data_IF_048336030322
#
_entry.id   IF_048336030322
#
_cell.length_a   1.000
_cell.length_b   1.000
_cell.length_c   1.000
_cell.angle_alpha   90.00
_cell.angle_beta   90.00
_cell.angle_gamma   90.00
#
_symmetry.space_group_name_H-M   'P 1'
#
loop_
_entity.id
_entity.type
_entity.pdbx_description
1 polymer ?
#
# COMPACT_ATOMS: atom_id res chain seq x y z
N UNK A 1 7.38 11.66 -7.58
CA UNK A 1 8.54 11.89 -8.27
C UNK A 1 9.72 11.51 -7.29
N UNK A 2 9.76 10.46 -6.87
CA UNK A 2 10.90 10.28 -5.88
C UNK A 2 12.30 10.77 -5.71
N UNK A 3 12.49 12.11 -5.45
CA UNK A 3 13.75 12.39 -5.10
C UNK A 3 14.42 11.54 -4.78
N UNK A 4 15.21 10.61 -4.57
CA UNK A 4 15.92 9.67 -3.88
C UNK A 4 17.10 10.29 -3.68
N UNK A 5 17.90 11.27 -3.18
CA UNK A 5 19.34 11.27 -2.59
C UNK A 5 19.77 12.29 -1.89
N UNK A 6 20.05 12.36 -0.48
CA UNK A 6 20.52 13.33 0.29
C UNK A 6 21.87 13.40 0.08
N UNK A 7 22.59 13.22 -1.29
CA UNK A 7 23.67 13.17 -1.82
C UNK A 7 24.80 14.59 -2.09
N UNK A 8 25.61 14.61 -1.20
CA UNK A 8 26.10 16.36 -1.59
C UNK A 8 26.53 16.50 -2.79
N UNK A 9 27.01 15.16 -3.81
CA UNK A 9 26.68 15.51 -5.16
C UNK A 9 25.72 14.63 -5.92
N UNK A 10 25.40 15.82 -6.52
CA UNK A 10 24.16 15.23 -7.46
C UNK A 10 24.75 15.65 -9.25
N UNK A 11 24.98 14.37 -9.64
CA UNK A 11 26.04 14.79 -11.20
C UNK A 11 25.23 15.43 -11.91
N UNK A 12 23.74 15.91 -11.68
CA UNK A 12 23.06 16.23 -12.61
C UNK A 12 22.72 18.19 -12.78
N UNK A 13 23.49 18.44 -11.11
CA UNK A 13 23.65 19.23 -10.81
C UNK A 13 24.39 20.58 -11.12
N UNK A 14 25.69 19.62 -11.64
CA UNK A 14 26.92 20.04 -12.05
C UNK A 14 26.95 20.51 -13.82
N UNK A 15 25.89 20.50 -13.93
CA UNK A 15 26.28 20.66 -15.41
C UNK A 15 25.81 22.36 -15.47
N UNK A 16 25.97 23.16 -16.74
CA UNK A 16 25.37 24.37 -17.12
C UNK A 16 24.38 24.25 -17.65
N UNK A 17 23.39 24.83 -17.30
CA UNK A 17 22.07 24.85 -17.34
C UNK A 17 21.91 25.71 -18.80
N UNK A 18 21.16 25.42 -20.00
CA UNK A 18 20.99 26.38 -21.14
C UNK A 18 20.07 27.45 -20.54
N UNK A 19 20.19 28.50 -21.30
CA UNK A 19 19.66 29.98 -21.07
C UNK A 19 18.18 29.17 -20.92
N UNK A 20 17.19 28.64 -22.21
CA UNK A 20 16.04 27.73 -22.08
C UNK A 20 15.71 27.01 -20.62
N UNK A 21 16.54 26.22 -20.31
CA UNK A 21 16.69 25.48 -18.69
C UNK A 21 16.39 26.76 -18.10
N UNK A 22 17.07 27.54 -17.72
CA UNK A 22 17.35 28.50 -16.92
C UNK A 22 16.36 29.39 -16.81
N UNK A 23 15.48 29.84 -17.80
CA UNK A 23 14.12 30.38 -18.28
C UNK A 23 12.78 29.71 -17.91
N UNK A 24 13.07 28.38 -18.24
CA UNK A 24 11.83 27.22 -17.66
C UNK A 24 12.46 27.20 -15.76
N UNK A 25 13.05 26.96 -15.42
CA UNK A 25 13.17 27.18 -14.03
C UNK A 25 12.95 28.47 -13.29
N UNK A 26 13.13 29.82 -13.28
CA UNK A 26 12.39 31.12 -13.52
C UNK A 26 11.23 30.86 -13.30
N UNK A 27 10.65 30.32 -14.42
CA UNK A 27 9.05 30.27 -14.61
C UNK A 27 8.16 29.33 -13.64
N UNK A 28 9.15 28.34 -13.25
CA UNK A 28 8.96 27.36 -12.04
C UNK A 28 8.66 27.99 -10.74
N UNK A 29 9.70 28.84 -10.45
CA UNK A 29 10.16 29.47 -9.71
C UNK A 29 9.22 30.44 -9.60
N UNK A 30 8.78 31.62 -10.29
CA UNK A 30 7.84 32.81 -10.42
C UNK A 30 6.34 31.98 -9.98
N UNK A 31 5.75 30.60 -10.51
CA UNK A 31 4.51 30.09 -10.45
C UNK A 31 4.52 29.56 -8.82
N UNK A 32 5.85 29.11 -8.16
CA UNK A 32 5.80 28.88 -6.50
C UNK A 32 5.59 29.90 -5.90
N UNK A 33 6.37 30.96 -6.13
CA UNK A 33 6.40 32.18 -5.43
C UNK A 33 4.74 32.53 -5.40
N UNK A 34 4.44 32.71 -6.34
CA UNK A 34 2.92 33.23 -6.53
C UNK A 34 2.06 32.59 -5.55
N UNK A 35 1.73 31.34 -6.01
CA UNK A 35 1.18 30.02 -5.22
C UNK A 35 1.43 30.57 -3.28
N UNK A 36 3.27 30.59 -3.05
CA UNK A 36 2.91 30.97 -1.69
C UNK A 36 2.55 32.76 -0.88
N UNK A 37 2.64 33.30 -2.27
CA UNK A 37 2.04 34.59 -1.69
C UNK A 37 0.68 34.53 -1.21
N UNK A 38 -0.24 33.95 -2.93
CA UNK A 38 -1.56 33.95 -2.14
C UNK A 38 -1.97 33.58 -1.07
N UNK A 39 -1.25 31.42 -0.84
CA UNK A 39 -1.08 31.04 0.68
C UNK A 39 -1.19 31.63 2.18
N UNK A 40 -0.22 32.98 1.60
CA UNK A 40 0.44 33.78 3.18
C UNK A 40 -0.61 34.72 3.41
N UNK A 41 -1.34 35.15 2.30
CA UNK A 41 -1.99 36.05 2.60
C UNK A 41 -3.37 35.40 3.00
N UNK A 42 -3.96 34.10 2.76
CA UNK A 42 -5.16 33.42 3.16
C UNK A 42 -5.25 33.55 5.00
N UNK A 43 -3.74 32.75 4.80
CA UNK A 43 -3.11 32.59 6.47
C UNK A 43 -3.36 33.46 7.52
N UNK A 44 -2.72 34.43 6.70
CA UNK A 44 -2.04 35.75 7.71
C UNK A 44 -3.32 36.93 8.30
N UNK A 45 -4.24 36.70 7.56
CA UNK A 45 -5.33 37.32 7.61
C UNK A 45 -6.54 37.58 8.80
N UNK A 46 -5.81 38.82 9.45
CA UNK A 46 -6.72 38.39 10.63
C UNK A 46 -8.25 38.87 10.95
N UNK A 47 -8.42 39.69 9.85
CA UNK A 47 -10.52 39.48 9.44
C UNK A 47 -11.28 38.99 9.10
N UNK A 48 -10.24 37.35 8.53
CA UNK A 48 -11.21 36.18 8.01
C UNK A 48 -10.11 35.07 8.34
N UNK A 49 -10.07 34.75 9.83
CA UNK A 49 -9.15 33.48 10.14
C UNK A 49 -10.17 32.77 9.62
N UNK A 50 -8.94 31.36 8.75
CA UNK A 50 -9.72 30.37 8.15
C UNK A 50 -9.84 29.32 9.28
N UNK A 51 -11.34 29.25 9.63
CA UNK A 51 -12.42 28.34 10.35
C UNK A 51 -11.62 27.36 9.40
N UNK A 52 -11.12 26.08 10.45
CA UNK A 52 -10.58 24.80 10.20
C UNK A 52 -9.04 25.05 9.40
N UNK A 53 -9.65 23.75 8.29
CA UNK A 53 -8.81 23.87 7.42
C UNK A 53 -8.88 24.53 6.43
N UNK A 54 -7.51 25.20 5.56
CA UNK A 54 -7.43 26.07 4.54
C UNK A 54 -7.85 24.87 3.33
N UNK A 55 -8.83 25.41 1.95
CA UNK A 55 -9.36 24.56 1.34
C UNK A 55 -7.76 25.26 0.15
N UNK A 56 -6.98 23.67 -0.79
CA UNK A 56 -5.98 23.89 -1.30
C UNK A 56 -6.62 23.23 -2.31
N UNK A 57 -6.67 23.92 -3.89
CA UNK A 57 -7.51 23.37 -4.98
C UNK A 57 -6.49 22.08 -5.67
N UNK A 58 -5.13 22.28 -5.08
CA UNK A 58 -4.43 20.98 -5.74
C UNK A 58 -4.16 19.38 -5.24
N UNK A 59 -4.83 20.01 -3.87
CA UNK A 59 -5.37 18.59 -3.11
C UNK A 59 -6.76 18.34 -3.47
N UNK A 60 -7.39 19.23 -3.71
CA UNK A 60 -8.57 18.68 -3.99
C UNK A 60 -8.57 17.91 -5.40
N UNK A 61 -7.70 18.33 -6.32
CA UNK A 61 -7.82 17.96 -7.60
C UNK A 61 -6.96 16.55 -7.80
N UNK A 62 -6.11 16.33 -6.86
CA UNK A 62 -5.33 15.08 -6.86
C UNK A 62 -6.61 14.17 -6.06
N UNK A 63 -7.21 14.58 -4.75
CA UNK A 63 -8.44 13.35 -4.54
C UNK A 63 -9.46 13.18 -5.37
N UNK A 64 -10.18 14.22 -6.02
CA UNK A 64 -10.96 14.05 -7.19
C UNK A 64 -10.49 12.54 -8.85
N UNK A 65 -8.92 13.05 -9.03
CA UNK A 65 -8.14 12.33 -9.99
C UNK A 65 -8.32 10.92 -9.84
N UNK A 66 -7.86 10.72 -8.16
CA UNK A 66 -8.14 9.23 -7.60
C UNK A 66 -9.20 8.15 -7.72
N UNK A 67 -10.61 9.71 -7.81
CA UNK A 67 -12.15 8.95 -7.30
C UNK A 67 -12.15 9.06 -8.70
N UNK A 68 -12.19 9.97 -9.64
CA UNK A 68 -12.32 10.00 -11.09
C UNK A 68 -11.53 9.12 -12.13
N UNK A 69 -10.80 8.25 -11.37
CA UNK A 69 -10.21 6.97 -12.41
C UNK A 69 -10.53 6.38 -13.47
N UNK A 70 -11.85 5.62 -12.85
CA UNK A 70 -12.40 4.40 -13.15
C UNK A 70 -12.84 5.27 -14.68
N UNK A 71 -13.29 6.30 -14.80
CA UNK A 71 -13.85 6.92 -16.03
C UNK A 71 -13.21 7.16 -17.15
N UNK A 72 -11.93 7.52 -16.79
CA UNK A 72 -10.86 7.57 -17.84
C UNK A 72 -10.05 5.77 -18.04
N UNK A 73 -10.77 5.21 -17.53
CA UNK A 73 -9.44 3.81 -17.55
C UNK A 73 -10.56 3.53 -19.32
N UNK A 74 -9.71 3.06 -20.03
CA UNK A 74 -10.07 2.78 -21.36
C UNK A 74 -9.55 1.05 -21.14
N UNK A 75 -10.45 0.15 -22.08
CA UNK A 75 -10.55 -0.98 -22.09
C UNK A 75 -9.40 -1.54 -23.02
N UNK A 76 -8.25 -2.27 -21.85
CA UNK A 76 -7.22 -2.37 -22.24
C UNK A 76 -6.50 -3.90 -22.30
N UNK A 77 -6.02 -4.62 -22.93
CA UNK A 77 -5.69 -5.82 -23.53
C UNK A 77 -4.63 -6.31 -21.55
N UNK A 78 -3.46 -5.59 -21.92
CA UNK A 78 -2.68 -5.48 -20.60
C UNK A 78 -3.47 -5.32 -19.22
N UNK A 79 -4.69 -4.33 -19.55
CA UNK A 79 -5.17 -3.93 -17.77
C UNK A 79 -5.96 -5.66 -17.62
N UNK A 80 -6.42 -6.66 -18.18
CA UNK A 80 -7.26 -7.34 -18.66
C UNK A 80 -5.85 -8.70 -18.09
N UNK A 81 -5.16 -8.58 -17.92
CA UNK A 81 -3.82 -9.83 -18.14
C UNK A 81 -3.70 -9.57 -16.61
N UNK A 82 -3.49 -8.22 -16.12
CA UNK A 82 -2.98 -8.17 -15.25
C UNK A 82 -4.08 -8.55 -13.56
N UNK A 83 -5.31 -8.02 -14.36
CA UNK A 83 -6.71 -8.38 -13.38
C UNK A 83 -6.76 -10.02 -13.24
N UNK A 84 -6.51 -10.80 -14.45
CA UNK A 84 -6.75 -12.23 -14.72
C UNK A 84 -5.20 -12.72 -13.51
N UNK A 85 -4.50 -12.17 -13.62
CA UNK A 85 -2.88 -12.44 -12.85
C UNK A 85 -3.41 -12.59 -11.13
N UNK A 86 -3.86 -11.35 -10.63
CA UNK A 86 -4.11 -10.82 -9.57
C UNK A 86 -5.53 -11.76 -9.20
N UNK A 87 -6.47 -11.77 -9.60
CA UNK A 87 -7.72 -12.77 -9.36
C UNK A 87 -7.29 -14.32 -9.58
N UNK A 88 -6.42 -15.15 -10.47
CA UNK A 88 -6.16 -16.30 -10.62
C UNK A 88 -5.06 -16.75 -9.13
N UNK A 89 -4.26 -15.86 -8.64
CA UNK A 89 -3.03 -16.16 -7.59
C UNK A 89 -4.21 -15.76 -6.32
N UNK A 90 -4.86 -14.54 -6.47
CA UNK A 90 -6.11 -15.12 -5.17
C UNK A 90 -6.80 -16.49 -4.75
N UNK A 91 -7.09 -16.76 -6.19
CA UNK A 91 -8.39 -17.71 -5.93
C UNK A 91 -7.56 -19.11 -5.74
N UNK A 92 -6.02 -19.49 -6.13
CA UNK A 92 -5.24 -20.24 -5.82
C UNK A 92 -4.54 -20.06 -5.14
N UNK A 93 -4.49 -19.05 -4.33
CA UNK A 93 -4.39 -18.79 -2.72
C UNK A 93 -5.46 -18.98 -1.78
N UNK A 94 -6.55 -19.02 -1.68
CA UNK A 94 -7.95 -19.31 -1.51
C UNK A 94 -7.92 -20.95 -1.72
N UNK A 95 -7.72 -21.80 -2.49
CA UNK A 95 -7.62 -23.33 -2.48
C UNK A 95 -6.90 -23.96 -1.83
N UNK A 96 -5.58 -23.47 -1.59
CA UNK A 96 -4.52 -23.70 -0.71
C UNK A 96 -4.45 -23.78 0.53
N UNK A 97 -5.35 -22.37 0.58
CA UNK A 97 -5.34 -22.20 2.13
C UNK A 97 -6.57 -23.15 2.31
N UNK A 98 -7.31 -23.58 1.44
CA UNK A 98 -8.90 -24.60 2.33
C UNK A 98 -8.48 -25.87 2.36
N UNK A 99 -7.00 -26.39 1.32
CA UNK A 99 -6.80 -27.70 1.40
C UNK A 99 -5.33 -27.89 2.45
N UNK A 100 -4.92 -26.56 3.02
CA UNK A 100 -4.11 -27.10 3.70
C UNK A 100 -4.93 -26.98 5.41
N UNK A 101 -6.28 -26.04 5.38
CA UNK A 101 -7.11 -26.30 6.62
C UNK A 101 -7.64 -27.75 6.90
N UNK A 102 -7.94 -28.50 5.86
CA UNK A 102 -8.55 -29.77 6.09
C UNK A 102 -7.64 -30.56 6.32
N UNK A 103 -6.67 -30.63 5.78
CA UNK A 103 -4.97 -31.49 6.36
C UNK A 103 -5.00 -31.23 7.88
N UNK A 104 -4.65 -30.22 8.28
CA UNK A 104 -4.43 -29.74 9.53
C UNK A 104 -6.00 -30.74 10.38
N UNK A 105 -7.15 -30.20 10.07
CA UNK A 105 -7.86 -31.07 10.99
C UNK A 105 -7.74 -32.50 10.68
N UNK A 106 -7.82 -33.07 9.73
CA UNK A 106 -7.28 -34.84 9.78
C UNK A 106 -6.00 -35.24 10.75
N UNK A 107 -4.96 -34.70 10.75
CA UNK A 107 -3.76 -34.45 11.29
C UNK A 107 -4.15 -34.45 12.71
N UNK A 108 -4.86 -33.25 13.36
CA UNK A 108 -5.51 -33.06 14.61
C UNK A 108 -6.21 -34.62 15.23
N UNK A 109 -7.19 -35.28 14.43
CA UNK A 109 -8.05 -35.84 15.10
C UNK A 109 -7.21 -37.38 15.15
N UNK A 110 -6.71 -37.99 14.26
CA UNK A 110 -5.33 -38.76 14.39
C UNK A 110 -4.41 -38.81 15.56
N UNK A 111 -4.00 -37.37 15.96
CA UNK A 111 -2.96 -37.26 16.62
C UNK A 111 -3.98 -37.51 18.22
N UNK A 112 -5.29 -36.83 18.24
CA UNK A 112 -6.40 -36.95 19.53
C UNK A 112 -6.76 -38.57 19.45
N UNK A 113 -6.81 -39.23 18.84
CA UNK A 113 -7.26 -40.96 18.34
C UNK A 113 -5.80 -41.54 18.70
N UNK A 114 -4.68 -41.25 18.50
CA UNK A 114 -3.46 -42.00 18.94
C UNK A 114 -3.09 -41.61 20.53
N UNK A 115 -3.68 -40.02 21.06
CA UNK A 115 -3.39 -39.64 22.47
C UNK A 115 -4.46 -40.53 23.12
N UNK A 116 -5.56 -40.86 23.23
CA UNK A 116 -6.78 -41.40 23.57
C UNK A 116 -6.15 -43.30 23.91
N UNK A 117 -5.44 -43.57 22.66
CA UNK A 117 -4.93 -45.55 22.42
C UNK A 117 -3.42 -45.47 23.74
N UNK A 118 -2.74 -43.93 23.58
CA UNK A 118 -1.63 -44.11 24.71
C UNK A 118 -2.25 -44.14 25.81
N UNK A 119 -3.02 -43.67 26.41
CA UNK A 119 -3.05 -43.29 27.69
C UNK A 119 -4.09 -44.37 28.10
N UNK A 120 -5.06 -45.23 27.27
CA UNK A 120 -5.99 -46.31 27.81
C UNK A 120 -4.79 -47.26 27.52
N UNK A 121 -3.75 -47.91 26.68
CA UNK A 121 -2.38 -48.20 26.80
C UNK A 121 -1.67 -48.36 28.47
N UNK A 122 -1.71 -47.07 28.49
CA UNK A 122 -0.91 -46.86 30.06
C UNK A 122 -1.34 -46.85 31.22
N UNK A 123 -2.89 -47.12 31.58
CA UNK A 123 -3.75 -47.54 32.38
C UNK A 123 -3.71 -48.86 32.80
N UNK A 124 -4.54 -49.43 31.50
CA UNK A 124 -4.11 -50.78 31.54
C UNK A 124 -2.94 -51.25 32.24
N UNK A 125 -1.82 -51.03 31.70
CA UNK A 125 -0.38 -51.56 32.50
C UNK A 125 0.05 -51.11 33.43
N UNK A 126 -0.70 -49.89 33.87
CA UNK A 126 -0.41 -49.81 35.57
C UNK A 126 -1.63 -50.80 36.59
N UNK A 127 -2.50 -51.00 35.67
CA UNK A 127 -3.59 -52.06 36.86
C UNK A 127 -3.17 -53.31 36.59
N UNK A 128 -2.00 -53.84 35.75
CA UNK A 128 -1.57 -55.19 35.11
C UNK A 128 -0.11 -55.29 36.49
N UNK A 129 0.02 -53.90 37.01
CA UNK A 129 1.57 -53.60 37.27
C UNK A 129 1.32 -53.81 39.15
N UNK A 130 -0.02 -53.36 39.40
CA UNK A 130 -0.62 -53.15 40.92
C UNK A 130 -1.69 -54.55 41.17
N UNK A 131 -1.54 -55.48 40.48
CA UNK A 131 -2.56 -56.75 40.96
C UNK A 131 -1.95 -57.51 41.29
#
# INVERSE_FOLDING_TARGET
MAKSSNSVFNPWNTFYETSEEQAAIKERAKIRDAMKAEYRKRYTNPFNPPIGHLHDPALQHQFSAQVSYAEYLRPSPKLGLIAFGVLGAAGLAMVIRGRLKTVRKNLRRIWLLRAHHFQTFNTQLIFHIFV
#
